data_IF_977076443473
#
_entry.id   IF_977076443473
#
_cell.length_a   1.000
_cell.length_b   1.000
_cell.length_c   1.000
_cell.angle_alpha   90.00
_cell.angle_beta   90.00
_cell.angle_gamma   90.00
#
_symmetry.space_group_name_H-M   'P 1'
#
loop_
_entity.id
_entity.type
_entity.pdbx_description
1 polymer ?
#
# COMPACT_ATOMS: atom_id res chain seq x y z
N UNK A 1 28.46 13.73 7.26
CA UNK A 1 27.31 14.29 8.03
C UNK A 1 26.32 15.01 7.20
N UNK A 2 25.31 14.63 6.68
CA UNK A 2 24.34 15.35 5.63
C UNK A 2 23.62 16.26 6.70
N UNK A 3 23.33 17.47 6.49
CA UNK A 3 22.29 18.15 6.89
C UNK A 3 20.96 18.27 6.12
N UNK A 4 19.76 17.05 6.56
CA UNK A 4 18.99 17.32 6.09
C UNK A 4 18.18 18.88 6.13
N UNK A 5 18.01 19.14 4.80
CA UNK A 5 17.41 20.68 4.82
C UNK A 5 15.87 20.22 4.56
N UNK A 6 15.62 20.49 5.84
CA UNK A 6 13.98 20.33 6.56
C UNK A 6 13.74 21.34 7.73
N UNK A 7 13.34 22.65 6.86
CA UNK A 7 12.36 23.47 7.17
C UNK A 7 12.08 24.43 5.89
N UNK A 8 10.48 23.51 6.00
CA UNK A 8 9.30 23.81 5.04
C UNK A 8 9.30 25.31 6.05
N UNK A 9 8.89 26.74 5.56
CA UNK A 9 9.02 27.73 5.79
C UNK A 9 7.58 28.11 7.06
N UNK A 10 6.80 27.47 6.63
CA UNK A 10 5.35 27.05 7.16
C UNK A 10 5.27 26.04 8.25
N UNK A 11 5.52 25.15 8.60
CA UNK A 11 6.28 24.65 9.60
C UNK A 11 6.51 24.80 11.05
N UNK A 12 6.92 26.45 10.48
CA UNK A 12 7.45 27.43 12.04
C UNK A 12 5.64 28.37 12.48
N UNK A 13 5.46 28.14 11.55
CA UNK A 13 4.08 28.77 11.51
C UNK A 13 2.64 27.86 12.40
N UNK A 14 2.64 26.62 12.05
CA UNK A 14 2.45 25.43 12.60
C UNK A 14 2.45 25.18 14.31
N UNK A 15 1.04 24.78 15.04
CA UNK A 15 1.65 24.57 16.38
C UNK A 15 0.04 23.97 16.95
N UNK A 16 0.91 23.59 18.72
CA UNK A 16 -1.00 23.10 19.58
C UNK A 16 -0.35 23.52 21.21
N UNK A 17 0.35 24.73 21.14
CA UNK A 17 0.19 25.53 22.17
C UNK A 17 -1.18 25.53 23.37
N UNK A 18 -2.18 26.01 22.60
CA UNK A 18 -3.43 26.64 22.76
C UNK A 18 -4.36 26.03 21.81
N UNK A 19 -5.49 26.46 22.10
CA UNK A 19 -6.73 26.03 21.36
C UNK A 19 -7.00 27.13 19.77
N UNK A 20 -6.37 28.36 20.26
CA UNK A 20 -6.45 29.62 19.39
C UNK A 20 -5.16 28.46 18.22
N UNK A 21 -4.25 28.29 18.46
CA UNK A 21 -2.60 28.02 17.95
C UNK A 21 -2.86 27.06 16.88
N UNK A 22 -3.92 25.89 17.58
CA UNK A 22 -4.52 25.00 16.62
C UNK A 22 -5.51 24.73 15.43
N UNK A 23 -6.38 25.99 15.60
CA UNK A 23 -7.30 26.72 14.99
C UNK A 23 -6.81 27.23 13.94
N UNK A 24 -5.72 28.04 14.14
CA UNK A 24 -4.41 28.61 12.97
C UNK A 24 -3.74 27.78 12.31
N UNK A 25 -3.48 26.74 12.62
CA UNK A 25 -2.78 25.40 12.00
C UNK A 25 -3.70 24.73 11.16
N UNK A 26 -4.79 24.43 11.53
CA UNK A 26 -6.16 24.00 10.62
C UNK A 26 -6.50 24.83 9.60
N UNK A 27 -6.33 26.77 9.93
CA UNK A 27 -6.58 27.44 8.76
C UNK A 27 -4.93 27.54 7.56
N UNK A 28 -3.98 27.27 8.62
CA UNK A 28 -2.53 26.84 8.07
C UNK A 28 -3.15 25.47 6.70
N UNK A 29 -3.42 24.64 6.64
CA UNK A 29 -3.50 23.59 6.50
C UNK A 29 -5.06 23.53 5.20
N UNK A 30 -5.90 24.64 5.41
CA UNK A 30 -6.59 24.87 4.61
C UNK A 30 -6.05 24.46 3.19
N UNK A 31 -6.98 23.61 1.80
CA UNK A 31 -6.81 24.06 0.56
C UNK A 31 -5.58 23.29 0.40
N UNK A 32 -4.54 22.13 1.32
CA UNK A 32 -3.70 21.09 1.00
C UNK A 32 -4.45 20.05 0.93
N UNK A 33 -3.59 19.19 0.46
CA UNK A 33 -3.92 17.79 -0.18
C UNK A 33 -4.53 17.13 1.42
N UNK A 34 -6.08 16.37 1.42
CA UNK A 34 -6.64 16.00 2.82
C UNK A 34 -5.84 15.15 3.33
N UNK A 35 -5.21 14.34 2.74
CA UNK A 35 -4.03 13.20 2.80
C UNK A 35 -2.73 14.12 3.78
N UNK A 36 -2.39 14.93 3.26
CA UNK A 36 -1.32 15.64 3.85
C UNK A 36 -1.74 16.45 5.47
N UNK A 37 -2.79 17.11 5.02
CA UNK A 37 -3.77 17.33 6.58
C UNK A 37 -4.00 16.35 7.32
N UNK A 38 -3.92 15.23 6.72
CA UNK A 38 -4.47 13.99 8.09
C UNK A 38 -3.33 13.57 8.58
N UNK A 39 -2.30 13.40 8.00
CA UNK A 39 -0.90 13.12 8.75
C UNK A 39 -0.52 14.19 9.12
N UNK A 40 -0.06 15.30 8.98
CA UNK A 40 0.33 16.81 9.99
C UNK A 40 -0.98 16.54 11.01
N UNK A 41 -1.66 16.42 11.27
CA UNK A 41 -3.01 16.52 12.44
C UNK A 41 -2.66 15.55 12.96
N UNK A 42 -2.60 14.05 12.30
CA UNK A 42 -2.31 13.07 13.32
C UNK A 42 -0.72 13.30 14.01
N UNK A 43 0.04 14.02 12.95
CA UNK A 43 1.64 13.67 14.05
C UNK A 43 0.95 14.93 15.02
N UNK A 44 0.36 16.07 14.99
CA UNK A 44 0.11 16.86 15.96
C UNK A 44 -0.53 16.34 17.33
N UNK A 45 -2.00 15.46 17.26
CA UNK A 45 -2.39 14.74 18.38
C UNK A 45 -1.34 13.94 19.11
N UNK A 46 -0.21 12.96 18.57
CA UNK A 46 0.83 12.49 18.90
C UNK A 46 1.52 13.20 19.73
N UNK A 47 1.88 14.32 19.68
CA UNK A 47 2.58 14.89 19.80
C UNK A 47 2.15 15.85 21.20
N UNK A 48 0.86 15.89 21.07
CA UNK A 48 -0.12 17.16 21.91
C UNK A 48 0.15 15.77 23.52
N UNK A 49 -0.34 14.49 23.11
CA UNK A 49 -0.68 13.90 23.93
C UNK A 49 0.51 13.24 24.18
N UNK A 50 1.85 13.58 24.09
CA UNK A 50 3.32 13.43 24.87
C UNK A 50 3.33 14.65 25.68
N UNK A 51 3.14 16.01 25.07
CA UNK A 51 3.88 16.99 25.88
C UNK A 51 2.27 16.37 27.13
N UNK A 52 1.48 16.23 27.47
CA UNK A 52 0.62 16.37 28.10
C UNK A 52 0.91 15.67 29.74
N UNK A 53 1.43 14.82 28.91
CA UNK A 53 2.13 13.46 30.12
C UNK A 53 3.12 13.75 30.69
N UNK A 54 3.84 14.88 30.46
CA UNK A 54 4.91 15.78 30.43
C UNK A 54 5.24 16.70 31.06
N UNK A 55 3.77 17.65 31.14
CA UNK A 55 3.28 18.74 31.77
C UNK A 55 2.51 18.62 33.03
N UNK A 56 3.32 19.89 34.13
CA UNK A 56 2.92 19.79 35.28
C UNK A 56 1.82 20.93 35.40
N UNK A 57 1.92 22.09 35.09
CA UNK A 57 1.14 23.16 35.07
C UNK A 57 0.15 23.30 34.46
N UNK A 58 -1.25 23.35 35.43
CA UNK A 58 -2.25 23.23 35.02
C UNK A 58 -2.97 24.00 34.21
N UNK A 59 -2.65 25.29 33.85
CA UNK A 59 -3.01 25.75 32.75
C UNK A 59 -2.61 26.02 31.75
N UNK A 60 -1.33 25.52 31.35
CA UNK A 60 -0.68 24.78 30.13
C UNK A 60 -1.25 23.45 30.01
N UNK A 61 -1.83 22.62 30.77
CA UNK A 61 -2.81 21.30 30.84
C UNK A 61 -4.41 21.59 30.41
N UNK A 62 -4.49 23.03 30.34
CA UNK A 62 -5.92 23.16 29.99
C UNK A 62 -5.46 23.84 28.42
N UNK A 63 -4.61 24.32 28.05
CA UNK A 63 -4.86 25.26 26.87
C UNK A 63 -4.44 23.74 26.09
N UNK A 64 -3.43 23.10 26.29
CA UNK A 64 -3.34 21.46 25.57
C UNK A 64 -4.30 20.66 25.58
N UNK A 65 -5.15 20.56 26.50
CA UNK A 65 -6.18 19.75 26.14
C UNK A 65 -7.19 20.53 25.39
N UNK A 66 -7.35 21.82 25.07
CA UNK A 66 -8.56 22.12 24.61
C UNK A 66 -7.73 22.44 22.80
N UNK A 67 -6.25 22.54 22.22
CA UNK A 67 -5.46 22.22 21.36
C UNK A 67 -5.87 20.64 21.22
N UNK A 68 -5.60 20.01 22.07
CA UNK A 68 -6.13 18.54 21.45
C UNK A 68 -6.98 18.08 20.86
N UNK A 69 -8.16 18.54 21.24
CA UNK A 69 -9.58 18.55 21.70
C UNK A 69 -9.94 18.74 20.14
N UNK A 70 -9.32 20.29 19.65
CA UNK A 70 -9.63 20.91 18.37
C UNK A 70 -9.07 19.89 17.23
N UNK A 71 -8.03 19.22 17.09
CA UNK A 71 -7.28 18.17 16.03
C UNK A 71 -8.37 16.60 16.16
N UNK A 72 -8.72 16.09 17.38
CA UNK A 72 -9.63 15.21 17.53
C UNK A 72 -10.96 15.39 16.79
N UNK A 73 -11.76 16.35 17.00
CA UNK A 73 -12.60 16.34 16.54
C UNK A 73 -12.34 16.98 15.00
N UNK A 74 -11.88 17.36 14.20
CA UNK A 74 -11.10 17.17 12.78
C UNK A 74 -10.78 15.83 12.59
N UNK A 75 -10.29 15.07 13.44
CA UNK A 75 -10.30 13.72 12.99
C UNK A 75 -11.19 12.62 13.34
N UNK A 76 -12.54 13.17 13.78
CA UNK A 76 -13.48 12.29 13.43
C UNK A 76 -14.19 12.86 12.86
N UNK A 77 -14.06 13.80 12.29
CA UNK A 77 -15.04 14.58 10.99
C UNK A 77 -14.37 13.73 9.65
N UNK A 78 -13.06 13.93 9.57
CA UNK A 78 -12.57 12.99 8.43
C UNK A 78 -12.53 11.93 8.71
N UNK A 79 -13.17 10.87 9.30
CA UNK A 79 -13.29 9.57 9.11
C UNK A 79 -15.01 9.16 9.24
N UNK A 80 -15.71 9.84 9.56
CA UNK A 80 -17.42 9.99 9.45
C UNK A 80 -17.63 10.43 8.18
N UNK A 81 -17.08 11.72 7.82
CA UNK A 81 -17.64 11.98 6.44
C UNK A 81 -16.75 11.73 5.15
N UNK A 82 -15.70 10.56 5.57
CA UNK A 82 -14.83 9.56 4.47
C UNK A 82 -14.22 10.18 3.51
N UNK A 83 -13.69 11.71 4.21
CA UNK A 83 -13.06 12.79 3.45
C UNK A 83 -11.67 11.99 3.07
N UNK A 84 -11.35 11.28 3.06
CA UNK A 84 -10.39 10.30 2.51
C UNK A 84 -10.38 10.62 0.78
N UNK A 85 -11.59 10.33 0.67
CA UNK A 85 -12.33 10.24 -0.78
C UNK A 85 -12.06 11.84 -1.32
N UNK A 86 -12.07 12.99 -0.92
CA UNK A 86 -11.68 14.06 -1.09
C UNK A 86 -10.35 14.44 -1.52
N UNK A 87 -9.38 13.34 -1.30
CA UNK A 87 -8.04 13.72 -2.23
C UNK A 87 -8.29 13.46 -3.76
N UNK A 88 -7.49 14.62 -4.07
CA UNK A 88 -7.67 15.09 -5.31
C UNK A 88 -5.57 14.38 -6.00
N UNK A 89 -6.06 13.20 -6.03
CA UNK A 89 -4.72 12.76 -6.43
C UNK A 89 -3.60 13.20 -7.49
N UNK A 90 -2.44 13.27 -7.72
CA UNK A 90 -1.70 13.97 -9.25
C UNK A 90 -1.36 13.07 -9.97
N UNK A 91 -1.72 13.40 -11.20
CA UNK A 91 -1.36 12.97 -12.27
C UNK A 91 0.41 12.97 -12.89
N UNK A 92 0.66 12.12 -13.29
CA UNK A 92 2.10 11.66 -14.01
C UNK A 92 2.47 12.80 -14.87
N UNK A 93 3.52 13.56 -14.91
CA UNK A 93 3.60 14.99 -15.35
C UNK A 93 3.29 14.80 -17.29
N UNK A 94 3.96 13.77 -17.91
CA UNK A 94 3.55 12.93 -18.75
C UNK A 94 2.17 12.93 -19.43
N UNK A 95 1.36 12.60 -18.40
CA UNK A 95 0.20 12.47 -18.69
C UNK A 95 -0.44 14.07 -19.25
N UNK A 96 -0.12 15.22 -18.28
CA UNK A 96 -0.67 16.55 -18.40
C UNK A 96 0.49 16.70 -19.56
N UNK A 97 1.18 16.63 -19.92
CA UNK A 97 1.63 17.20 -21.48
C UNK A 97 1.19 16.67 -22.78
N UNK A 98 0.67 15.22 -22.37
CA UNK A 98 -0.25 14.52 -23.73
C UNK A 98 -1.35 14.96 -24.40
N UNK A 99 -2.32 15.42 -22.62
CA UNK A 99 -3.27 16.50 -22.90
C UNK A 99 -3.82 17.95 -23.42
N UNK A 100 -1.93 18.75 -23.54
CA UNK A 100 -1.93 19.81 -24.32
C UNK A 100 -2.87 20.33 -25.48
N UNK A 101 -2.53 19.48 -26.50
CA UNK A 101 -2.68 20.22 -27.30
C UNK A 101 -4.31 19.57 -27.69
N UNK A 102 -5.14 18.82 -27.07
CA UNK A 102 -6.50 18.78 -26.46
C UNK A 102 -7.13 19.91 -26.07
N UNK A 103 -6.35 20.75 -24.73
CA UNK A 103 -6.72 22.11 -24.61
C UNK A 103 -6.54 23.14 -24.97
N UNK A 104 -5.65 23.38 -26.20
CA UNK A 104 -5.88 24.22 -27.22
C UNK A 104 -6.83 24.00 -27.80
N UNK A 105 -7.12 22.88 -28.66
CA UNK A 105 -8.39 23.11 -28.92
C UNK A 105 -9.98 22.88 -28.50
N UNK A 106 -9.72 23.49 -27.37
CA UNK A 106 -11.15 23.55 -26.17
C UNK A 106 -11.02 25.14 -25.74
N UNK A 107 -9.56 26.15 -26.13
CA UNK A 107 -9.13 27.02 -26.19
C UNK A 107 -9.47 27.57 -24.23
N UNK A 108 -8.63 26.30 -23.60
CA UNK A 108 -8.65 26.24 -21.96
C UNK A 108 -6.71 25.66 -21.57
N UNK A 109 -5.92 25.90 -22.66
CA UNK A 109 -4.33 25.82 -22.48
C UNK A 109 -4.23 26.82 -21.67
N UNK A 110 -3.97 26.09 -20.22
CA UNK A 110 -2.78 26.89 -19.19
C UNK A 110 -2.01 26.39 -18.62
N UNK A 111 -0.73 27.31 -18.88
CA UNK A 111 0.45 26.57 -18.67
C UNK A 111 1.42 26.76 -17.42
N UNK A 112 0.88 27.71 -16.28
CA UNK A 112 1.35 28.02 -15.06
C UNK A 112 2.03 27.02 -14.38
N UNK A 113 0.65 26.06 -14.21
CA UNK A 113 0.75 25.14 -13.19
C UNK A 113 1.65 24.01 -13.84
N UNK A 114 1.99 23.54 -15.12
CA UNK A 114 2.41 22.50 -15.83
C UNK A 114 3.77 23.17 -15.62
N UNK A 115 4.12 24.90 -15.78
CA UNK A 115 5.84 24.84 -16.06
C UNK A 115 5.91 24.67 -14.59
N UNK A 116 5.14 25.38 -13.39
CA UNK A 116 5.99 24.73 -11.97
C UNK A 116 5.59 23.50 -11.80
N UNK A 117 5.27 22.63 -12.26
CA UNK A 117 5.20 20.81 -11.78
C UNK A 117 6.16 20.52 -12.73
N UNK A 118 6.62 21.43 -13.48
CA UNK A 118 8.17 20.89 -14.77
C UNK A 118 9.03 21.02 -14.08
N UNK A 119 9.25 22.42 -13.08
CA UNK A 119 10.49 22.90 -12.46
C UNK A 119 10.57 21.78 -10.88
N UNK A 120 10.10 20.97 -10.63
CA UNK A 120 9.44 20.65 -9.71
C UNK A 120 9.98 18.92 -9.92
N UNK A 121 10.17 18.90 -11.70
CA UNK A 121 10.48 17.25 -12.34
C UNK A 121 9.27 16.44 -11.77
N UNK A 122 7.87 16.77 -11.94
CA UNK A 122 6.54 15.76 -11.51
C UNK A 122 6.89 15.57 -9.85
N UNK A 123 7.93 16.17 -9.31
CA UNK A 123 7.42 15.83 -7.47
C UNK A 123 6.46 16.58 -6.97
N UNK A 124 5.12 16.32 -6.47
CA UNK A 124 3.90 17.38 -6.32
C UNK A 124 4.20 17.87 -4.51
N UNK A 125 5.30 17.03 -4.17
CA UNK A 125 5.92 17.39 -2.73
C UNK A 125 6.36 18.93 -3.03
N UNK A 126 7.14 19.37 -3.69
CA UNK A 126 7.88 20.25 -4.04
C UNK A 126 6.72 21.41 -4.36
N UNK A 127 6.31 21.20 -4.96
CA UNK A 127 4.74 22.42 -5.11
C UNK A 127 4.20 23.16 -3.83
N UNK A 128 4.27 22.43 -2.85
CA UNK A 128 4.35 23.02 -1.19
C UNK A 128 4.97 24.15 -1.03
N UNK A 129 5.84 24.52 -1.89
CA UNK A 129 6.98 25.56 -0.87
C UNK A 129 7.34 26.42 -2.59
N UNK A 130 6.57 26.07 -3.81
CA UNK A 130 6.57 26.84 -5.01
C UNK A 130 5.52 28.07 -4.93
N UNK A 131 5.83 29.12 -4.83
CA UNK A 131 4.39 30.06 -4.95
C UNK A 131 4.47 30.26 -6.16
N UNK A 132 2.66 30.65 -5.94
CA UNK A 132 2.10 31.09 -7.45
C UNK A 132 2.64 32.64 -7.95
N UNK A 133 2.50 33.01 -9.13
CA UNK A 133 3.20 34.38 -9.52
C UNK A 133 3.03 35.24 -8.69
N UNK A 134 1.58 35.66 -8.23
CA UNK A 134 0.99 36.25 -7.32
C UNK A 134 2.11 36.78 -6.04
N UNK A 135 2.40 35.38 -5.39
CA UNK A 135 3.60 35.16 -4.81
C UNK A 135 2.61 34.49 -2.80
N UNK A 136 0.75 35.14 -3.41
CA UNK A 136 -0.41 35.07 -2.32
C UNK A 136 -0.49 33.20 -1.68
N UNK A 137 -0.04 32.58 -2.66
CA UNK A 137 -0.26 31.10 -2.09
C UNK A 137 0.86 30.24 -3.07
N UNK A 138 0.40 28.83 -2.30
CA UNK A 138 1.44 28.21 -3.12
C UNK A 138 0.55 27.08 -4.03
N UNK A 139 1.61 26.63 -5.32
CA UNK A 139 0.53 25.61 -6.21
C UNK A 139 -0.32 24.78 -5.92
N UNK A 140 0.62 23.59 -4.47
CA UNK A 140 -0.49 22.84 -3.83
C UNK A 140 -2.22 23.78 -3.74
N UNK A 141 -2.24 24.71 -2.95
CA UNK A 141 -3.01 25.18 -2.43
C UNK A 141 -3.76 25.54 -3.84
N UNK A 142 -3.48 26.31 -4.25
CA UNK A 142 -4.09 27.06 -5.48
C UNK A 142 -4.89 26.10 -6.58
N UNK A 143 -3.99 25.09 -6.94
CA UNK A 143 -4.62 24.25 -7.75
C UNK A 143 -5.79 23.32 -7.61
N UNK A 144 -5.67 22.96 -5.98
CA UNK A 144 -6.39 22.31 -5.38
C UNK A 144 -8.19 23.42 -5.19
N UNK A 145 -7.50 24.22 -5.32
CA UNK A 145 -8.94 25.66 -4.71
C UNK A 145 -9.73 25.26 -6.51
N UNK A 146 -8.45 25.69 -7.29
CA UNK A 146 -8.98 25.75 -8.88
C UNK A 146 -9.96 24.56 -9.20
N UNK A 147 -9.15 22.97 -8.79
CA UNK A 147 -9.66 21.89 -9.02
C UNK A 147 -11.13 21.99 -8.58
N UNK A 148 -11.66 22.22 -7.13
CA UNK A 148 -12.57 22.11 -6.45
C UNK A 148 -13.76 22.44 -7.23
N UNK A 149 -13.52 23.99 -7.22
CA UNK A 149 -14.35 24.94 -8.57
C UNK A 149 -14.93 24.28 -9.84
N UNK A 150 -13.75 23.79 -10.37
CA UNK A 150 -14.12 22.53 -11.75
C UNK A 150 -14.90 21.89 -11.47
N UNK A 151 -14.84 20.85 -10.51
CA UNK A 151 -15.28 19.69 -10.16
C UNK A 151 -16.99 19.90 -9.32
N UNK A 152 -16.85 21.01 -8.62
CA UNK A 152 -18.08 21.56 -7.83
C UNK A 152 -19.19 22.01 -9.32
N UNK A 153 -18.55 22.51 -10.19
CA UNK A 153 -19.37 22.95 -11.81
C UNK A 153 -19.78 21.59 -12.06
N UNK A 154 -18.97 20.89 -12.55
CA UNK A 154 -19.03 19.34 -13.24
C UNK A 154 -20.95 19.22 -12.44
N UNK A 155 -20.34 18.95 -11.23
CA UNK A 155 -21.54 18.42 -10.06
C UNK A 155 -22.56 19.26 -10.66
N UNK A 156 -22.64 20.01 -10.30
CA UNK A 156 -24.32 21.34 -10.52
C UNK A 156 -24.41 21.22 -11.59
N UNK A 157 -23.68 20.83 -12.59
CA UNK A 157 -24.43 21.04 -14.31
C UNK A 157 -24.46 19.51 -14.36
N UNK A 158 -24.22 18.53 -13.78
CA UNK A 158 -23.89 17.07 -13.91
C UNK A 158 -24.01 16.96 -15.58
N UNK A 159 -22.70 17.34 -15.30
CA UNK A 159 -21.89 17.02 -17.13
C UNK A 159 -21.08 16.19 -16.85
N UNK A 160 -20.43 15.12 -18.06
CA UNK A 160 -20.38 13.79 -18.32
C UNK A 160 -18.12 14.50 -18.15
N UNK A 161 -17.94 13.43 -17.74
CA UNK A 161 -16.07 13.60 -18.02
C UNK A 161 -15.82 13.67 -19.13
N UNK A 162 -16.45 12.70 -19.95
CA UNK A 162 -16.17 12.40 -21.33
C UNK A 162 -16.99 12.85 -22.66
N UNK A 163 -16.81 13.23 -23.47
CA UNK A 163 -17.86 13.60 -24.48
C UNK A 163 -18.50 12.52 -25.27
N UNK A 164 -19.76 12.59 -25.04
CA UNK A 164 -20.48 11.44 -25.61
C UNK A 164 -21.12 11.72 -27.14
N UNK A 165 -20.93 12.89 -27.71
CA UNK A 165 -21.48 13.44 -28.48
C UNK A 165 -20.83 12.80 -29.82
N UNK A 166 -21.31 12.73 -31.08
CA UNK A 166 -21.28 12.18 -31.96
C UNK A 166 -19.99 13.54 -32.48
N UNK A 167 -18.67 13.04 -33.04
CA UNK A 167 -17.14 14.11 -33.65
C UNK A 167 -16.41 13.67 -33.63
N UNK A 168 -15.45 14.70 -33.64
CA UNK A 168 -13.88 14.48 -33.49
C UNK A 168 -13.58 14.12 -31.61
N UNK A 169 -14.17 14.88 -31.20
CA UNK A 169 -14.06 14.95 -29.57
C UNK A 169 -14.45 13.72 -28.83
N UNK A 170 -15.00 12.54 -29.63
CA UNK A 170 -16.40 11.41 -28.59
C UNK A 170 -15.11 10.79 -28.49
N UNK A 171 -15.56 10.42 -27.13
CA UNK A 171 -14.74 9.55 -26.24
C UNK A 171 -13.64 10.02 -25.48
N UNK A 172 -13.26 11.43 -25.44
CA UNK A 172 -12.55 12.11 -24.97
C UNK A 172 -12.77 12.83 -23.94
N UNK A 173 -11.91 13.30 -23.36
CA UNK A 173 -12.25 14.21 -21.70
C UNK A 173 -13.22 15.37 -22.12
N UNK A 174 -14.06 15.86 -21.76
CA UNK A 174 -14.93 17.46 -21.99
C UNK A 174 -13.99 18.15 -21.38
N UNK A 175 -13.91 19.43 -22.13
CA UNK A 175 -13.94 21.01 -21.61
C UNK A 175 -13.18 20.87 -20.14
N UNK A 176 -14.22 20.74 -19.22
CA UNK A 176 -13.76 21.04 -17.88
C UNK A 176 -12.83 19.94 -17.41
N UNK A 177 -13.62 18.71 -17.92
CA UNK A 177 -12.32 17.28 -17.74
C UNK A 177 -10.54 17.39 -18.03
N UNK A 178 -10.81 17.97 -19.38
CA UNK A 178 -8.95 18.41 -19.73
C UNK A 178 -8.62 20.04 -18.70
N UNK A 179 -9.09 20.82 -18.20
CA UNK A 179 -9.06 21.74 -16.96
C UNK A 179 -8.39 20.91 -15.89
N UNK A 180 -9.35 19.99 -15.77
CA UNK A 180 -8.85 18.95 -14.65
C UNK A 180 -7.68 18.39 -14.77
N UNK A 181 -7.36 17.94 -15.94
CA UNK A 181 -6.19 17.22 -16.46
C UNK A 181 -5.02 17.87 -16.35
N UNK A 182 -5.01 19.34 -16.86
CA UNK A 182 -4.42 20.71 -17.03
C UNK A 182 -3.20 20.89 -15.84
N UNK A 183 -4.29 20.81 -14.54
CA UNK A 183 -4.13 20.72 -12.86
C UNK A 183 -3.82 19.62 -12.60
N UNK A 184 -3.13 18.26 -13.82
CA UNK A 184 -2.84 17.19 -12.65
C UNK A 184 -4.17 16.55 -11.99
N UNK A 185 -4.89 16.25 -11.97
CA UNK A 185 -6.01 15.91 -11.85
C UNK A 185 -7.10 14.60 -13.06
N UNK A 186 -8.07 13.68 -12.36
CA UNK A 186 -8.84 13.30 -12.97
C UNK A 186 -9.24 12.13 -12.05
N UNK A 187 -10.79 11.74 -12.18
CA UNK A 187 -11.09 10.92 -11.53
C UNK A 187 -11.02 9.20 -12.02
N UNK A 188 -9.94 8.96 -13.37
CA UNK A 188 -10.45 8.26 -13.83
C UNK A 188 -8.19 7.83 -14.64
N UNK A 189 -7.21 8.10 -13.86
CA UNK A 189 -6.08 8.14 -14.18
C UNK A 189 -6.00 6.86 -15.22
N UNK A 190 -6.10 5.61 -14.67
CA UNK A 190 -5.91 4.50 -15.69
C UNK A 190 -6.69 4.68 -17.18
N UNK A 191 -8.04 5.54 -17.07
CA UNK A 191 -8.14 5.88 -19.15
C UNK A 191 -7.33 6.66 -19.75
N UNK A 192 -7.33 7.94 -19.03
CA UNK A 192 -6.40 8.84 -19.73
C UNK A 192 -4.97 8.56 -20.42
N UNK A 193 -4.15 7.35 -19.94
CA UNK A 193 -2.91 6.55 -19.99
C UNK A 193 -3.18 5.84 -21.32
N UNK A 194 -4.44 5.48 -21.67
CA UNK A 194 -4.90 4.76 -22.81
C UNK A 194 -5.37 5.77 -24.38
N UNK A 195 -6.16 6.79 -23.62
CA UNK A 195 -6.30 8.05 -24.34
C UNK A 195 -5.32 8.95 -25.13
N UNK A 196 -4.38 8.93 -24.69
CA UNK A 196 -3.40 9.89 -24.80
C UNK A 196 -2.71 9.58 -26.15
N UNK A 197 -2.59 8.58 -26.66
CA UNK A 197 -1.98 7.79 -27.86
C UNK A 197 -3.07 8.33 -28.92
N UNK A 198 -4.81 8.18 -28.32
CA UNK A 198 -5.36 8.90 -29.30
C UNK A 198 -5.23 10.38 -29.54
N UNK A 199 -5.34 10.72 -28.15
CA UNK A 199 -5.09 12.52 -28.58
C UNK A 199 -4.29 12.90 -29.22
N UNK A 200 -2.87 12.61 -29.20
CA UNK A 200 -2.18 12.42 -29.94
C UNK A 200 -1.63 12.22 -31.63
N UNK A 201 -2.52 11.22 -31.95
CA UNK A 201 -3.41 10.79 -33.43
C UNK A 201 -4.31 11.83 -33.75
N UNK A 202 -5.08 12.49 -33.49
CA UNK A 202 -6.28 13.03 -33.43
C UNK A 202 -5.94 14.74 -33.76
N UNK A 203 -4.92 15.06 -32.25
CA UNK A 203 -4.67 16.52 -32.59
C UNK A 203 -3.13 16.61 -32.29
N UNK A 204 -2.47 16.11 -33.66
CA UNK A 204 -0.84 16.11 -33.75
C UNK A 204 -0.45 17.53 -33.83
N UNK A 205 0.98 17.91 -32.29
CA UNK A 205 1.29 18.62 -32.47
C UNK A 205 2.47 19.62 -33.63
N UNK A 206 2.21 20.79 -33.76
CA UNK A 206 2.61 21.29 -35.62
C UNK A 206 3.95 22.10 -34.64
N UNK A 207 4.56 21.70 -33.84
CA UNK A 207 5.63 22.49 -33.69
C UNK A 207 6.67 21.58 -32.42
N UNK A 208 7.04 20.98 -33.06
CA UNK A 208 8.99 20.11 -32.34
C UNK A 208 9.66 21.18 -31.82
N UNK A 209 9.03 22.30 -30.97
CA UNK A 209 10.17 22.82 -30.18
C UNK A 209 10.28 22.55 -28.58
N UNK A 210 10.28 21.48 -28.21
CA UNK A 210 10.89 21.12 -26.95
C UNK A 210 11.59 19.68 -26.85
N UNK A 211 12.82 19.81 -27.67
CA UNK A 211 13.80 18.93 -27.97
C UNK A 211 15.41 19.83 -27.03
N UNK A 212 15.17 20.02 -25.63
CA UNK A 212 16.30 20.38 -25.06
C UNK A 212 16.70 19.26 -24.71
N UNK A 213 17.69 18.97 -25.48
CA UNK A 213 18.89 17.97 -25.23
C UNK A 213 19.38 17.91 -23.77
N UNK A 214 19.44 17.35 -22.55
CA UNK A 214 20.20 17.52 -21.16
C UNK A 214 21.12 16.43 -21.67
N UNK A 215 22.61 16.50 -21.92
CA UNK A 215 23.58 15.36 -22.05
C UNK A 215 24.20 16.02 -21.10
N UNK A 216 23.97 14.62 -19.94
CA UNK A 216 24.48 14.31 -19.06
C UNK A 216 23.92 13.15 -18.32
N UNK A 217 24.23 12.16 -18.22
CA UNK A 217 24.83 11.25 -17.37
C UNK A 217 24.36 9.89 -18.27
N UNK A 218 25.43 8.66 -18.06
CA UNK A 218 25.23 7.35 -18.62
C UNK A 218 25.67 6.96 -17.16
N UNK A 219 23.72 6.25 -16.80
CA UNK A 219 24.02 5.42 -15.79
C UNK A 219 22.57 4.73 -15.19
N UNK A 220 22.23 3.64 -16.00
CA UNK A 220 21.84 2.27 -15.12
C UNK A 220 19.91 2.29 -14.71
N UNK A 221 19.64 1.93 -15.50
CA UNK A 221 17.88 1.33 -16.03
C UNK A 221 17.61 1.09 -13.91
N UNK A 222 17.11 1.68 -13.34
CA UNK A 222 16.52 0.87 -12.10
C UNK A 222 14.58 0.97 -12.31
N UNK A 223 14.11 0.08 -12.45
CA UNK A 223 12.40 -0.19 -12.70
C UNK A 223 12.53 0.35 -11.14
N UNK A 224 11.68 1.23 -10.91
CA UNK A 224 10.68 1.66 -9.71
C UNK A 224 9.55 0.63 -9.96
N UNK A 225 9.15 -0.27 -8.80
CA UNK A 225 7.78 -0.70 -8.24
C UNK A 225 6.63 0.28 -7.83
N UNK A 226 5.96 -0.05 -8.60
CA UNK A 226 4.45 0.84 -8.52
C UNK A 226 3.91 0.05 -6.76
N UNK A 227 3.64 0.88 -5.74
CA UNK A 227 3.35 0.18 -4.54
C UNK A 227 1.46 0.89 -4.42
N UNK A 228 0.58 0.19 -4.67
CA UNK A 228 -0.43 0.27 -4.56
C UNK A 228 -0.82 -0.20 -2.72
N UNK A 229 -0.87 0.82 -2.24
CA UNK A 229 -1.04 0.23 -0.55
C UNK A 229 -2.43 -0.02 -0.27
N UNK A 230 -3.30 -1.30 -0.27
CA UNK A 230 -4.33 -1.43 0.34
C UNK A 230 -4.11 -1.61 1.49
N UNK A 231 -4.93 -0.99 2.56
CA UNK A 231 -4.69 -1.18 4.46
C UNK A 231 -6.55 -1.04 4.54
N UNK A 232 -6.72 -2.61 4.92
CA UNK A 232 -7.73 -2.54 6.17
C UNK A 232 -6.50 -2.89 6.79
N UNK A 233 -6.82 -2.94 7.98
CA UNK A 233 -6.91 -3.54 9.63
C UNK A 233 -7.36 -2.83 10.38
N UNK A 234 -8.20 -3.40 11.19
CA UNK A 234 -9.04 -2.92 12.46
C UNK A 234 -8.33 -2.52 13.33
N UNK A 235 -8.55 -1.46 14.31
CA UNK A 235 -7.98 -2.02 15.46
C UNK A 235 -8.95 -2.17 17.05
N UNK A 236 -8.52 -3.70 18.06
CA UNK A 236 -9.37 -3.55 18.69
C UNK A 236 -8.54 -2.80 19.62
N UNK A 237 -9.47 -1.91 20.50
CA UNK A 237 -9.50 -1.02 21.84
C UNK A 237 -9.56 -1.57 23.27
N UNK A 238 -8.47 -1.26 23.90
CA UNK A 238 -8.32 -1.48 25.36
C UNK A 238 -7.88 -0.45 26.06
N UNK A 239 -8.34 0.17 26.52
CA UNK A 239 -7.75 1.31 27.81
C UNK A 239 -7.22 0.46 29.16
N UNK A 240 -6.20 1.86 29.23
CA UNK A 240 -5.64 1.06 31.09
C UNK A 240 -6.41 1.71 32.39
N UNK A 241 -6.40 0.83 32.88
CA UNK A 241 -6.82 1.08 34.37
C UNK A 241 -5.70 1.34 35.38
N UNK A 242 -5.52 2.32 36.11
CA UNK A 242 -4.47 2.68 37.27
C UNK A 242 -5.04 1.67 38.24
N UNK A 243 -3.13 1.73 39.16
CA UNK A 243 -2.76 1.72 40.36
C UNK A 243 -1.42 1.58 40.54
N UNK A 244 -0.50 2.54 40.82
CA UNK A 244 -0.06 2.56 42.35
C UNK A 244 1.38 2.05 42.62
N UNK A 245 2.27 2.84 43.31
CA UNK A 245 3.78 2.13 43.35
C UNK A 245 3.84 1.48 44.43
N UNK A 246 4.79 0.64 44.55
CA UNK A 246 6.63 1.33 45.86
C UNK A 246 7.29 -0.12 45.73
N UNK A 247 8.60 0.17 45.13
CA UNK A 247 9.72 -0.35 46.24
C UNK A 247 10.35 -1.71 45.83
N UNK A 248 11.50 -1.93 45.24
CA UNK A 248 12.88 -2.75 45.57
C UNK A 248 12.75 -4.30 45.60
N UNK A 249 13.08 -5.15 44.90
CA UNK A 249 14.43 -6.24 44.90
C UNK A 249 14.72 -6.93 44.13
N UNK A 250 15.88 -7.20 43.42
CA UNK A 250 16.33 -8.07 42.57
C UNK A 250 15.34 -9.33 42.70
N UNK A 251 14.52 -9.78 41.46
CA UNK A 251 14.53 -11.34 41.16
C UNK A 251 14.08 -11.36 39.70
N UNK A 252 14.45 -12.62 39.14
CA UNK A 252 14.02 -12.83 37.80
C UNK A 252 12.77 -12.50 37.34
N UNK A 253 12.45 -11.41 36.41
CA UNK A 253 11.45 -11.19 36.16
C UNK A 253 11.27 -11.98 34.45
N UNK A 254 11.31 -13.21 34.31
CA UNK A 254 10.68 -14.07 33.08
C UNK A 254 9.81 -12.84 31.86
N UNK A 255 10.02 -12.23 31.28
CA UNK A 255 9.69 -11.38 30.53
C UNK A 255 8.18 -12.22 29.61
N UNK A 256 7.32 -11.68 29.64
CA UNK A 256 5.74 -12.33 29.37
C UNK A 256 6.70 -12.80 27.70
N UNK A 257 6.44 -13.91 27.50
CA UNK A 257 6.19 -14.87 26.34
C UNK A 257 5.43 -14.13 25.16
N UNK A 258 5.67 -13.03 24.41
CA UNK A 258 4.83 -12.40 23.40
C UNK A 258 6.14 -12.48 22.41
N UNK A 259 5.15 -13.41 21.13
CA UNK A 259 5.91 -14.10 19.93
C UNK A 259 7.19 -14.80 20.36
N UNK A 260 7.08 -15.79 19.88
CA UNK A 260 8.62 -16.97 19.75
C UNK A 260 9.49 -16.84 18.78
N UNK A 261 9.64 -14.89 18.43
CA UNK A 261 10.32 -14.54 17.31
C UNK A 261 11.48 -13.26 18.55
N UNK A 262 12.99 -13.33 18.12
CA UNK A 262 13.70 -12.81 19.03
C UNK A 262 15.08 -12.62 17.95
N UNK A 263 15.18 -11.34 18.69
CA UNK A 263 16.49 -10.56 17.91
C UNK A 263 17.70 -10.41 19.05
N UNK A 264 17.48 -10.40 20.02
CA UNK A 264 18.62 -10.65 21.44
C UNK A 264 20.11 -11.13 20.65
N UNK A 265 20.27 -12.56 20.18
CA UNK A 265 21.32 -12.11 20.03
C UNK A 265 21.72 -13.39 18.09
N UNK A 266 22.63 -13.72 18.02
CA UNK A 266 22.82 -14.47 16.90
C UNK A 266 22.01 -15.92 16.95
N UNK A 267 21.97 -16.59 18.22
CA UNK A 267 21.37 -18.15 18.21
C UNK A 267 20.07 -18.07 18.17
N UNK A 268 19.36 -17.11 18.57
CA UNK A 268 18.42 -16.61 18.67
C UNK A 268 17.57 -15.56 17.47
N UNK A 269 18.45 -15.64 16.48
CA UNK A 269 18.04 -14.83 15.39
C UNK A 269 18.07 -16.15 14.55
N UNK A 270 18.45 -17.14 14.61
CA UNK A 270 18.56 -18.57 13.78
C UNK A 270 17.76 -19.09 13.91
N UNK A 271 17.28 -19.43 15.28
CA UNK A 271 16.02 -19.95 15.69
C UNK A 271 14.86 -19.34 15.88
N UNK A 272 14.77 -18.14 15.55
CA UNK A 272 13.80 -17.38 15.13
C UNK A 272 13.34 -17.86 13.33
N UNK A 273 14.75 -17.75 12.58
CA UNK A 273 14.25 -18.55 11.20
C UNK A 273 14.16 -19.53 10.92
N UNK A 274 14.72 -20.52 12.00
CA UNK A 274 14.23 -22.00 11.84
C UNK A 274 12.51 -21.99 12.34
N UNK A 275 11.88 -21.00 13.15
CA UNK A 275 10.57 -21.12 13.13
C UNK A 275 9.35 -20.72 12.61
N UNK A 276 10.16 -19.66 11.04
CA UNK A 276 9.58 -19.31 10.40
C UNK A 276 9.73 -19.95 9.10
N UNK A 277 10.53 -21.59 8.85
CA UNK A 277 10.26 -22.42 8.19
C UNK A 277 9.18 -22.91 7.61
N UNK A 278 8.61 -23.37 6.46
CA UNK A 278 7.75 -23.68 5.82
C UNK A 278 6.31 -22.67 5.88
N UNK A 279 6.45 -21.72 6.36
CA UNK A 279 5.34 -20.07 6.31
C UNK A 279 5.36 -19.81 4.97
N UNK A 280 4.81 -18.65 4.54
CA UNK A 280 4.47 -17.93 3.36
C UNK A 280 5.92 -17.23 3.26
N UNK A 281 6.95 -17.27 2.11
CA UNK A 281 7.87 -17.05 1.84
C UNK A 281 7.60 -14.99 1.81
N UNK A 282 6.68 -14.70 1.75
CA UNK A 282 6.13 -13.13 1.91
C UNK A 282 6.04 -13.16 3.09
N UNK A 283 5.84 -14.15 4.11
CA UNK A 283 5.22 -13.22 5.36
C UNK A 283 6.96 -13.41 6.21
N UNK A 284 7.49 -14.71 5.87
CA UNK A 284 8.77 -14.94 6.13
C UNK A 284 9.59 -13.33 6.50
N UNK A 285 9.59 -12.97 4.65
CA UNK A 285 10.55 -11.70 4.83
C UNK A 285 9.75 -10.56 5.49
N UNK A 286 8.12 -10.24 5.76
CA UNK A 286 7.93 -9.44 7.07
C UNK A 286 8.11 -9.39 8.02
N UNK A 287 8.08 -11.15 9.00
CA UNK A 287 8.34 -11.19 9.85
C UNK A 287 9.79 -11.01 10.46
N UNK A 288 11.18 -10.82 9.29
CA UNK A 288 12.34 -11.07 9.48
C UNK A 288 12.93 -9.43 9.45
N UNK A 289 12.14 -8.81 8.48
CA UNK A 289 12.36 -7.25 8.06
C UNK A 289 11.74 -6.08 9.28
N UNK A 290 10.39 -7.01 9.61
CA UNK A 290 10.16 -6.39 11.29
C UNK A 290 10.85 -6.53 12.49
N UNK A 291 11.74 -7.05 12.54
CA UNK A 291 12.80 -7.81 13.49
C UNK A 291 13.88 -6.95 13.21
N UNK A 292 14.47 -6.76 12.19
CA UNK A 292 15.44 -5.94 11.69
C UNK A 292 15.31 -4.60 12.43
N UNK A 293 14.19 -4.05 11.94
CA UNK A 293 13.49 -2.54 12.46
C UNK A 293 13.49 -2.20 13.65
N UNK A 294 13.24 -3.60 14.68
CA UNK A 294 12.95 -3.38 16.06
C UNK A 294 14.32 -3.28 16.47
N UNK A 295 15.05 -4.27 16.16
CA UNK A 295 16.68 -4.66 16.60
C UNK A 295 17.31 -3.31 16.68
N UNK A 296 17.51 -2.85 15.26
CA UNK A 296 17.82 -1.21 15.01
C UNK A 296 17.03 -0.14 16.12
N UNK A 297 15.71 -0.39 16.36
CA UNK A 297 15.27 0.75 17.29
C UNK A 297 15.77 0.44 18.78
N UNK A 298 16.33 -1.03 19.17
CA UNK A 298 16.57 -0.66 20.80
C UNK A 298 18.37 -0.77 20.71
N UNK A 299 19.19 -0.75 19.46
CA UNK A 299 20.17 -0.48 19.15
C UNK A 299 20.69 0.66 19.80
N UNK A 300 19.93 1.88 18.81
CA UNK A 300 20.00 3.38 19.09
C UNK A 300 19.55 3.54 20.40
N UNK A 301 18.84 3.04 21.26
CA UNK A 301 18.59 3.09 22.41
C UNK A 301 19.15 2.75 23.39
N UNK A 302 20.19 1.77 23.24
CA UNK A 302 20.85 0.87 24.82
C UNK A 302 21.95 1.39 24.77
N UNK A 303 22.70 1.68 25.93
CA UNK A 303 23.91 1.60 26.54
C UNK A 303 24.95 0.84 26.67
N UNK A 304 24.84 -0.23 26.45
CA UNK A 304 25.00 -1.37 26.99
C UNK A 304 26.06 -2.30 26.19
N UNK A 305 27.09 -1.65 25.75
CA UNK A 305 27.88 -2.52 24.38
C UNK A 305 27.69 -3.72 24.24
N UNK A 306 28.21 -4.94 24.79
CA UNK A 306 27.36 -6.32 24.94
C UNK A 306 26.46 -6.37 24.09
N UNK A 307 25.02 -5.99 24.88
CA UNK A 307 24.15 -6.10 24.19
C UNK A 307 23.96 -5.60 22.56
N UNK A 308 24.16 -4.46 22.62
CA UNK A 308 24.62 -3.81 20.88
C UNK A 308 24.98 -4.77 20.69
N UNK A 309 26.53 -5.42 20.48
CA UNK A 309 26.84 -6.53 19.80
C UNK A 309 26.69 -7.47 19.93
N UNK A 310 25.95 -8.12 20.78
CA UNK A 310 24.44 -9.54 20.16
C UNK A 310 23.75 -8.72 19.06
N UNK A 311 23.04 -8.14 19.44
CA UNK A 311 22.16 -7.67 18.51
C UNK A 311 22.18 -7.13 17.15
N UNK A 312 23.94 -6.75 16.87
CA UNK A 312 24.27 -6.19 16.10
C UNK A 312 24.49 -7.82 14.96
N UNK A 313 25.34 -8.72 15.55
CA UNK A 313 25.38 -9.91 15.28
C UNK A 313 23.82 -10.44 14.53
N UNK A 314 23.04 -10.20 15.35
CA UNK A 314 21.68 -10.63 15.15
C UNK A 314 21.16 -10.29 13.91
N UNK A 315 20.96 -9.38 13.86
CA UNK A 315 20.85 -8.28 12.65
C UNK A 315 21.66 -8.60 11.04
N UNK A 316 23.04 -8.86 11.28
CA UNK A 316 23.64 -9.82 10.63
C UNK A 316 22.82 -10.92 9.42
N UNK A 317 22.40 -11.83 10.64
CA UNK A 317 21.84 -12.74 10.50
C UNK A 317 20.49 -12.40 9.42
N UNK A 318 19.61 -11.93 9.89
CA UNK A 318 18.57 -11.24 8.71
C UNK A 318 18.55 -10.51 7.75
N UNK A 319 19.82 -9.69 7.81
CA UNK A 319 20.30 -9.00 6.58
C UNK A 319 20.52 -9.71 5.70
N UNK A 320 21.48 -11.13 5.92
CA UNK A 320 21.85 -11.68 5.12
C UNK A 320 20.85 -12.96 4.41
N UNK A 321 19.66 -13.16 5.38
CA UNK A 321 18.41 -13.76 4.70
C UNK A 321 17.68 -12.84 4.26
N UNK A 322 17.50 -11.60 4.27
CA UNK A 322 17.00 -10.52 3.32
C UNK A 322 17.73 -10.70 1.82
N UNK A 323 18.68 -10.64 1.92
CA UNK A 323 19.75 -9.90 0.69
C UNK A 323 19.42 -11.30 0.01
N UNK A 324 19.16 -12.94 0.28
CA UNK A 324 19.18 -13.95 -0.30
C UNK A 324 17.94 -14.01 -0.76
N UNK A 325 16.50 -13.21 -0.06
CA UNK A 325 15.45 -13.20 -0.22
C UNK A 325 14.96 -12.25 -1.98
N UNK A 326 15.77 -11.37 -1.29
CA UNK A 326 15.83 -9.89 -3.16
C UNK A 326 16.65 -10.57 -3.86
N UNK A 327 17.94 -11.44 -4.07
CA UNK A 327 18.55 -11.38 -5.01
C UNK A 327 18.60 -12.61 -5.81
N UNK A 328 18.09 -13.88 -5.05
CA UNK A 328 17.32 -14.82 -5.48
C UNK A 328 15.97 -14.86 -5.99
N UNK A 329 15.29 -13.77 -5.82
CA UNK A 329 14.08 -13.37 -6.07
C UNK A 329 12.53 -14.73 -5.43
N UNK A 330 13.16 -15.10 -4.36
CA UNK A 330 12.11 -15.84 -3.44
C UNK A 330 11.12 -15.63 -3.03
N UNK A 331 10.52 -14.27 -3.49
CA UNK A 331 8.97 -14.29 -3.69
C UNK A 331 8.44 -14.99 -4.71
N UNK A 332 8.63 -15.06 -5.90
CA UNK A 332 8.39 -15.89 -7.23
C UNK A 332 7.58 -17.41 -6.40
N UNK A 333 8.87 -18.09 -5.14
CA UNK A 333 8.24 -19.57 -4.60
C UNK A 333 7.27 -19.33 -3.79
N UNK A 334 6.70 -18.16 -3.73
CA UNK A 334 5.31 -17.61 -2.63
C UNK A 334 4.07 -18.43 -3.72
N UNK A 335 3.84 -19.69 -2.82
CA UNK A 335 2.28 -20.35 -2.91
C UNK A 335 0.76 -19.12 -2.86
N UNK A 336 0.37 -18.54 -3.68
CA UNK A 336 -0.49 -17.62 -3.36
C UNK A 336 -1.88 -18.22 -3.20
N UNK A 337 -2.40 -18.08 -2.38
CA UNK A 337 -4.03 -18.78 -2.00
C UNK A 337 -4.81 -18.22 -3.22
N UNK A 338 -5.59 -19.22 -3.61
CA UNK A 338 -6.99 -18.69 -4.37
C UNK A 338 -8.10 -18.69 -3.30
N UNK A 339 -9.03 -17.43 -3.67
CA UNK A 339 -10.08 -17.02 -2.91
C UNK A 339 -11.18 -19.17 -3.01
N UNK A 340 -11.65 -19.08 -1.86
CA UNK A 340 -12.41 -20.14 -1.03
C UNK A 340 -13.57 -20.32 -2.52
N UNK A 341 -13.88 -19.98 -2.59
CA UNK A 341 -15.23 -19.72 -3.72
C UNK A 341 -14.82 -20.71 -4.83
N UNK A 342 -13.50 -20.26 -5.14
CA UNK A 342 -13.03 -20.89 -6.19
C UNK A 342 -12.23 -22.23 -6.28
N UNK A 343 -11.64 -22.46 -4.94
CA UNK A 343 -11.39 -23.81 -5.01
C UNK A 343 -12.74 -24.68 -4.60
N UNK A 344 -13.72 -24.38 -4.00
CA UNK A 344 -14.68 -25.12 -3.81
C UNK A 344 -15.45 -25.52 -5.45
N UNK A 345 -15.36 -24.43 -6.45
CA UNK A 345 -15.78 -24.53 -7.88
C UNK A 345 -15.20 -25.69 -9.01
N UNK A 346 -14.26 -25.95 -8.15
CA UNK A 346 -13.36 -27.00 -8.80
C UNK A 346 -13.15 -28.40 -7.56
N UNK A 347 -13.90 -28.67 -6.64
CA UNK A 347 -14.33 -29.92 -5.97
C UNK A 347 -14.74 -30.94 -6.77
N UNK A 348 -15.89 -30.97 -7.87
CA UNK A 348 -16.24 -31.73 -8.70
C UNK A 348 -15.32 -32.90 -9.96
N UNK A 349 -14.38 -31.81 -10.09
CA UNK A 349 -13.23 -32.34 -10.93
C UNK A 349 -12.51 -32.91 -10.21
N UNK A 350 -12.27 -32.65 -8.82
CA UNK A 350 -11.44 -33.11 -7.64
C UNK A 350 -11.95 -35.17 -7.27
N UNK A 351 -13.20 -34.42 -7.69
CA UNK A 351 -14.07 -35.55 -7.03
C UNK A 351 -14.08 -36.52 -8.42
N UNK A 352 -14.15 -36.27 -9.72
CA UNK A 352 -14.02 -37.26 -11.04
C UNK A 352 -12.43 -37.49 -11.50
N UNK A 353 -11.28 -37.19 -10.32
CA UNK A 353 -10.17 -37.81 -10.63
C UNK A 353 -9.89 -38.23 -9.07
N UNK A 354 -10.96 -38.70 -8.55
CA UNK A 354 -10.83 -39.65 -7.26
C UNK A 354 -10.13 -38.80 -6.06
N UNK A 355 -9.46 -37.52 -6.10
CA UNK A 355 -8.51 -36.52 -5.07
C UNK A 355 -9.34 -37.03 -4.04
N UNK A 356 -7.93 -38.06 -3.30
CA UNK A 356 -8.79 -37.82 -1.80
C UNK A 356 -8.98 -36.14 -0.96
N UNK A 357 -9.93 -36.24 0.04
CA UNK A 357 -9.65 -35.13 1.06
C UNK A 357 -8.90 -35.11 2.13
N UNK A 358 -8.07 -34.40 2.12
CA UNK A 358 -7.02 -34.04 2.87
C UNK A 358 -7.14 -32.87 3.98
N UNK A 359 -8.23 -32.69 4.25
CA UNK A 359 -9.06 -32.15 5.79
C UNK A 359 -8.53 -30.86 5.57
N UNK A 360 -7.38 -30.11 4.76
CA UNK A 360 -7.19 -28.76 4.38
C UNK A 360 -8.14 -27.53 3.77
N UNK A 361 -8.92 -28.30 3.20
CA UNK A 361 -10.41 -27.21 2.30
C UNK A 361 -11.48 -27.09 3.42
N UNK A 362 -11.92 -27.59 4.24
CA UNK A 362 -12.50 -27.57 5.10
C UNK A 362 -11.83 -26.99 6.73
N UNK A 363 -10.88 -26.96 7.00
CA UNK A 363 -9.91 -26.46 7.96
C UNK A 363 -9.80 -24.72 7.00
N UNK A 364 -10.52 -24.74 5.69
CA UNK A 364 -9.80 -23.14 5.09
C UNK A 364 -11.52 -22.59 5.48
N UNK A 365 -12.45 -23.57 5.34
CA UNK A 365 -13.70 -23.30 4.84
C UNK A 365 -14.20 -22.37 7.13
N UNK A 366 -13.68 -23.52 7.25
CA UNK A 366 -13.80 -22.36 9.27
C UNK A 366 -13.33 -21.33 9.44
N UNK A 367 -12.22 -20.98 8.18
CA UNK A 367 -11.84 -19.42 8.65
C UNK A 367 -12.34 -19.00 7.35
N UNK A 368 -13.74 -19.03 7.12
CA UNK A 368 -14.17 -18.08 5.75
C UNK A 368 -13.16 -17.97 4.65
N UNK A 369 -12.17 -18.60 4.45
CA UNK A 369 -11.22 -18.45 3.01
C UNK A 369 -10.00 -17.32 3.93
N UNK A 370 -9.71 -17.17 4.94
CA UNK A 370 -8.88 -16.29 5.48
C UNK A 370 -7.73 -16.46 5.70
N UNK A 371 -6.79 -16.94 5.03
CA UNK A 371 -5.81 -17.31 4.84
C UNK A 371 -4.91 -17.22 6.24
N UNK A 372 -5.15 -15.88 6.51
CA UNK A 372 -4.35 -15.60 7.53
C UNK A 372 -4.37 -16.27 8.53
N UNK A 373 -6.05 -16.63 9.05
CA UNK A 373 -5.95 -17.07 10.25
C UNK A 373 -5.08 -18.71 10.25
N UNK A 374 -5.26 -19.52 9.14
CA UNK A 374 -4.88 -20.76 9.37
C UNK A 374 -3.22 -20.99 8.97
N UNK A 375 -2.49 -19.72 9.89
CA UNK A 375 -0.82 -19.86 10.89
C UNK A 375 -1.21 -19.86 12.17
N UNK A 376 -2.69 -19.81 12.76
CA UNK A 376 -2.81 -20.59 14.12
C UNK A 376 -4.25 -21.59 13.72
N UNK A 377 -4.43 -22.05 13.20
CA UNK A 377 -4.97 -23.50 13.14
C UNK A 377 -4.37 -24.71 12.84
N UNK A 378 -3.96 -25.79 14.06
CA UNK A 378 -3.20 -27.12 13.96
C UNK A 378 -3.38 -28.23 12.83
N UNK A 379 -3.09 -28.65 12.51
CA UNK A 379 -3.47 -30.03 12.00
C UNK A 379 -3.72 -30.76 12.90
N UNK A 380 -4.65 -31.49 12.25
CA UNK A 380 -5.49 -32.88 13.31
C UNK A 380 -4.10 -33.76 13.58
N UNK A 381 -3.63 -34.09 14.48
CA UNK A 381 -2.66 -34.88 15.14
C UNK A 381 -0.99 -34.53 14.69
N UNK A 382 -1.32 -33.34 14.40
CA UNK A 382 -0.03 -32.68 14.55
C UNK A 382 0.71 -31.59 15.49
N UNK A 383 1.84 -31.19 15.77
CA UNK A 383 2.19 -30.58 16.01
C UNK A 383 2.42 -28.86 15.02
N UNK A 384 2.09 -28.75 13.80
CA UNK A 384 2.37 -27.66 12.84
C UNK A 384 0.62 -26.79 12.37
N UNK A 385 0.94 -25.97 12.18
CA UNK A 385 -0.25 -25.42 11.30
C UNK A 385 -0.80 -25.18 10.03
N UNK A 386 -1.83 -25.71 9.46
CA UNK A 386 -2.10 -25.89 8.50
C UNK A 386 -1.50 -24.92 6.97
N UNK A 387 -1.08 -23.51 7.23
CA UNK A 387 -0.18 -23.22 6.23
C UNK A 387 1.32 -23.42 6.43
N UNK A 388 1.60 -24.36 7.47
CA UNK A 388 3.13 -24.71 7.06
C UNK A 388 2.84 -26.04 6.18
N UNK A 389 1.75 -26.88 7.06
CA UNK A 389 1.31 -28.18 6.22
C UNK A 389 0.86 -28.05 4.85
N UNK A 390 -0.14 -27.14 4.38
CA UNK A 390 -0.32 -26.89 3.14
C UNK A 390 1.04 -26.91 2.05
N UNK A 391 1.81 -25.47 2.93
CA UNK A 391 3.27 -25.01 1.99
C UNK A 391 3.98 -26.29 1.63
N UNK A 392 4.29 -27.41 2.72
CA UNK A 392 4.92 -28.19 2.63
C UNK A 392 4.66 -29.29 1.75
N UNK A 393 3.18 -29.24 1.65
CA UNK A 393 2.70 -30.95 0.62
C UNK A 393 2.83 -29.81 -0.99
N UNK A 394 2.21 -28.67 -0.93
CA UNK A 394 2.48 -28.06 -2.25
C UNK A 394 3.87 -28.23 -2.87
N UNK A 395 4.80 -27.73 -2.30
CA UNK A 395 6.28 -27.90 -2.99
C UNK A 395 6.60 -29.34 -3.66
N UNK A 396 5.97 -30.10 -2.85
CA UNK A 396 6.05 -31.60 -3.07
C UNK A 396 5.45 -31.85 -4.80
N UNK A 397 4.13 -31.80 -4.36
CA UNK A 397 3.22 -31.43 -5.45
C UNK A 397 4.02 -30.54 -6.70
N UNK A 398 4.42 -29.56 -7.03
CA UNK A 398 5.16 -28.34 -7.84
C UNK A 398 6.22 -29.18 -8.13
N UNK A 399 7.22 -29.91 -6.78
CA UNK A 399 8.38 -30.14 -7.86
C UNK A 399 8.41 -31.23 -8.56
N UNK A 400 6.91 -32.21 -7.76
CA UNK A 400 6.79 -33.99 -8.89
C UNK A 400 6.58 -33.30 -10.27
N UNK A 401 5.62 -32.24 -10.58
CA UNK A 401 5.14 -31.89 -11.73
C UNK A 401 6.03 -31.41 -12.52
N UNK A 402 7.34 -30.62 -11.67
CA UNK A 402 8.10 -29.86 -12.75
C UNK A 402 9.42 -31.35 -13.25
N UNK A 403 9.86 -32.17 -12.60
CA UNK A 403 10.07 -33.40 -12.51
C UNK A 403 10.06 -34.06 -13.39
N UNK A 404 8.46 -34.68 -13.29
CA UNK A 404 8.24 -34.86 -14.72
C UNK A 404 7.39 -34.58 -15.46
N UNK A 405 7.85 -33.55 -15.91
CA UNK A 405 7.38 -32.74 -16.80
C UNK A 405 5.56 -32.88 -17.61
N UNK A 406 4.79 -32.91 -15.89
CA UNK A 406 3.14 -32.94 -16.07
C UNK A 406 2.91 -31.47 -16.44
N UNK A 407 1.77 -31.37 -17.42
CA UNK A 407 1.69 -30.37 -18.04
C UNK A 407 -0.27 -29.76 -16.60
N UNK A 408 -0.10 -28.81 -16.74
CA UNK A 408 -0.94 -28.29 -15.57
C UNK A 408 -2.56 -28.27 -16.14
N UNK A 409 -2.68 -28.15 -17.68
CA UNK A 409 -3.70 -28.62 -18.34
C UNK A 409 -4.10 -29.88 -18.99
N UNK A 410 -5.02 -30.55 -19.28
CA UNK A 410 -5.15 -31.56 -19.77
C UNK A 410 -5.02 -31.40 -21.17
N UNK A 411 -4.57 -32.16 -21.94
CA UNK A 411 -4.83 -31.77 -23.57
C UNK A 411 -5.62 -33.13 -24.05
N UNK A 412 -6.04 -34.07 -23.73
CA UNK A 412 -6.64 -35.00 -23.78
C UNK A 412 -8.01 -34.48 -24.65
N UNK A 413 -8.94 -34.97 -24.94
CA UNK A 413 -10.05 -34.49 -25.52
C UNK A 413 -11.42 -34.19 -25.00
N UNK A 414 -11.51 -35.17 -24.11
CA UNK A 414 -12.97 -34.85 -23.13
C UNK A 414 -12.76 -33.68 -22.37
N UNK A 415 -11.31 -33.94 -21.70
CA UNK A 415 -11.26 -32.65 -20.81
C UNK A 415 -10.03 -31.43 -21.06
N UNK A 416 -10.19 -31.29 -21.94
CA UNK A 416 -8.91 -30.44 -22.82
C UNK A 416 -8.96 -28.92 -22.14
N UNK A 417 -8.06 -28.53 -22.03
CA UNK A 417 -8.16 -26.91 -21.18
C UNK A 417 -8.39 -26.94 -19.92
N UNK A 418 -8.91 -27.64 -19.41
CA UNK A 418 -9.68 -28.15 -17.78
C UNK A 418 -8.10 -28.48 -17.08
N UNK A 419 -7.41 -27.99 -15.57
CA UNK A 419 -6.99 -28.55 -14.71
C UNK A 419 -6.36 -30.11 -14.47
N UNK A 420 -5.08 -30.45 -14.84
CA UNK A 420 -4.91 -31.80 -15.26
C UNK A 420 -5.05 -32.06 -13.38
N UNK A 421 -5.16 -33.67 -13.59
CA UNK A 421 -5.12 -34.03 -11.94
C UNK A 421 -3.98 -33.66 -10.87
N UNK A 422 -2.76 -33.54 -11.15
CA UNK A 422 -1.75 -32.88 -10.49
C UNK A 422 -2.46 -31.66 -10.12
N UNK A 423 -2.30 -30.87 -11.08
CA UNK A 423 -2.88 -28.89 -11.15
C UNK A 423 -4.38 -28.93 -10.29
N UNK A 424 -5.38 -29.78 -10.26
CA UNK A 424 -6.54 -30.26 -9.38
C UNK A 424 -5.61 -30.68 -7.95
N UNK A 425 -5.30 -31.29 -7.48
CA UNK A 425 -4.65 -31.51 -6.19
C UNK A 425 -3.61 -30.46 -5.53
N UNK A 426 -2.86 -29.49 -6.51
CA UNK A 426 -2.20 -28.08 -6.09
C UNK A 426 -3.49 -27.30 -5.67
N UNK A 427 -5.03 -27.07 -6.37
CA UNK A 427 -6.16 -26.56 -6.33
C UNK A 427 -6.81 -26.57 -5.48
N UNK A 428 -6.57 -28.17 -4.47
CA UNK A 428 -7.70 -28.51 -3.57
C UNK A 428 -6.29 -28.17 -2.27
N UNK A 429 -5.42 -27.56 -2.25
CA UNK A 429 -4.57 -27.08 -1.29
C UNK A 429 -4.50 -25.40 -1.66
N UNK A 430 -5.70 -24.56 -2.57
CA UNK A 430 -5.78 -23.54 -2.38
C UNK A 430 -4.60 -22.86 -3.17
N UNK A 431 -3.96 -23.55 -3.88
CA UNK A 431 -2.92 -23.18 -5.11
C UNK A 431 -3.27 -23.19 -7.10
N UNK A 432 -2.45 -22.30 -7.76
CA UNK A 432 -2.20 -22.55 -9.07
C UNK A 432 -1.67 -22.00 -9.50
N UNK A 433 -1.22 -22.31 -10.80
CA UNK A 433 0.46 -21.43 -11.21
C UNK A 433 -0.51 -20.29 -12.10
N UNK A 434 -1.84 -20.71 -12.71
CA UNK A 434 -2.74 -19.48 -13.47
C UNK A 434 -3.91 -19.48 -12.73
N UNK A 435 -4.34 -18.96 -11.88
CA UNK A 435 -5.67 -18.48 -11.04
C UNK A 435 -6.80 -17.48 -11.95
N UNK A 436 -5.57 -17.14 -13.18
CA UNK A 436 -6.77 -16.36 -13.97
C UNK A 436 -7.43 -16.72 -14.74
N UNK A 437 -6.99 -18.42 -15.47
CA UNK A 437 -7.35 -19.16 -16.26
C UNK A 437 -8.70 -19.90 -15.60
N UNK A 438 -8.13 -20.33 -14.33
CA UNK A 438 -9.04 -20.94 -13.13
C UNK A 438 -10.30 -20.33 -13.74
N UNK A 439 -10.34 -19.21 -12.86
CA UNK A 439 -11.59 -17.87 -13.08
C UNK A 439 -12.40 -18.18 -14.38
N UNK A 440 -12.09 -18.16 -15.41
CA UNK A 440 -12.34 -18.18 -16.91
C UNK A 440 -13.36 -19.61 -16.85
N UNK A 441 -12.44 -20.99 -16.38
CA UNK A 441 -13.09 -22.03 -16.81
C UNK A 441 -14.38 -22.23 -15.49
N UNK A 442 -14.75 -21.99 -14.36
CA UNK A 442 -15.65 -21.89 -13.49
C UNK A 442 -17.00 -22.24 -14.12
N UNK A 443 -17.47 -20.74 -15.48
CA UNK A 443 -18.68 -21.04 -15.67
C UNK A 443 -18.90 -22.22 -16.64
N UNK A 444 -18.02 -22.59 -17.25
CA UNK A 444 -17.74 -24.10 -18.10
C UNK A 444 -17.50 -25.64 -17.15
N UNK A 445 -16.86 -25.14 -16.37
CA UNK A 445 -16.67 -26.53 -15.54
C UNK A 445 -18.49 -26.95 -14.99
N UNK A 446 -19.14 -26.47 -14.31
CA UNK A 446 -20.41 -27.05 -14.21
C UNK A 446 -21.05 -27.23 -15.39
N UNK A 447 -21.07 -26.74 -16.45
CA UNK A 447 -22.03 -27.21 -17.71
C UNK A 447 -20.71 -28.94 -18.17
N UNK A 448 -19.80 -28.84 -17.84
CA UNK A 448 -19.12 -29.87 -18.96
C UNK A 448 -19.48 -31.42 -17.54
N UNK A 449 -19.28 -30.66 -16.06
CA UNK A 449 -19.35 -31.90 -15.33
C UNK A 449 -21.05 -32.53 -15.20
N UNK A 450 -21.70 -32.14 -15.72
CA UNK A 450 -23.11 -32.55 -15.64
C UNK A 450 -23.94 -33.45 -16.67
N UNK A 451 -22.73 -33.27 -17.92
CA UNK A 451 -22.98 -34.19 -19.20
C UNK A 451 -22.18 -34.94 -18.58
#
# INVERSE_FOLDING_TARGET
MGRSKSTEPEESAMGFKDKQKALDTLKALEGRDISYQYHVISSFVSRSKRTLQITRDEEKLTNLREALKVFEDWLTDYKENNRSKENLAYLPIETIKGFRNLAKEYDVLEEEFYNAYKKEKGDYKGLRAVKIPSGETTWDIERNRRLKEIIDKIKQKHMQWYETDVGLFRGLPTKEHVQCILLGYSPEPTKLKKLMTQVEEKFPSENNEDMEVDKDDKGKSVKRRYSSSSSNEEEEDNEPKKKVAKHSSEEEKTEKEESGLSFKDKEKALLSIESLEGRDVSYQYHAITGLVKRAERVISCTKDEQKIKNMKEAVEVFENWITDYNVNGRAKENFNYLPIDLVQAFKPLADRYKIEDNGFLKAYEEVEGDYKKLRNVQVPDSSVTWDIERNKNLRSLVDRIKEKNIQWFETDEELRGFPSEEHTRCIMWAFSHDAGKLKKLVPTLAEKLKS
#
